data_IF_169910173859
#
_entry.id   IF_169910173859
#
_cell.length_a   1.000
_cell.length_b   1.000
_cell.length_c   1.000
_cell.angle_alpha   90.00
_cell.angle_beta   90.00
_cell.angle_gamma   90.00
#
_symmetry.space_group_name_H-M   'P 1'
#
loop_
_entity.id
_entity.type
_entity.pdbx_description
1 polymer ?
#
# COMPACT_ATOMS: atom_id res chain seq x y z
N UNK A 1 -0.36 -4.56 21.57
CA UNK A 1 0.56 -5.30 20.01
C UNK A 1 0.53 -4.06 19.57
N UNK A 2 1.97 -3.40 19.27
CA UNK A 2 2.70 -2.86 18.77
C UNK A 2 2.26 -1.91 17.42
N UNK A 3 2.23 -1.08 16.88
CA UNK A 3 1.54 -0.35 16.01
C UNK A 3 1.73 -0.92 14.47
N UNK A 4 3.37 -1.31 14.44
CA UNK A 4 3.72 -2.11 13.16
C UNK A 4 3.16 -3.65 13.00
N UNK A 5 3.42 -4.29 14.42
CA UNK A 5 2.57 -6.02 14.49
C UNK A 5 1.45 -5.69 13.93
N UNK A 6 0.48 -4.76 14.20
CA UNK A 6 -1.20 -4.91 14.01
C UNK A 6 -1.13 -4.31 12.38
N UNK A 7 -0.23 -3.29 11.94
CA UNK A 7 -0.39 -3.31 10.20
C UNK A 7 0.37 -4.48 9.95
N UNK A 8 1.31 -5.91 9.92
CA UNK A 8 1.62 -6.87 9.37
C UNK A 8 0.94 -7.70 9.26
N UNK A 9 -0.22 -7.93 10.40
CA UNK A 9 -1.49 -8.52 10.65
C UNK A 9 -3.02 -8.35 9.85
N UNK A 10 -2.76 -7.05 10.02
CA UNK A 10 -4.09 -6.78 8.48
C UNK A 10 -3.85 -6.58 7.49
N UNK A 11 -5.41 -6.72 7.10
CA UNK A 11 -5.39 -6.51 5.54
C UNK A 11 -5.41 -4.89 5.08
N UNK A 12 -5.71 -4.22 5.77
CA UNK A 12 -5.91 -2.44 5.88
C UNK A 12 -4.19 -1.96 5.66
N UNK A 13 -4.11 -1.48 4.49
CA UNK A 13 -3.19 -0.19 4.18
C UNK A 13 -3.51 1.12 5.11
N UNK A 14 -1.92 1.13 5.68
CA UNK A 14 -2.14 2.34 6.16
C UNK A 14 -1.69 3.82 5.55
N UNK A 15 -2.76 4.55 5.08
CA UNK A 15 -2.34 5.55 4.07
C UNK A 15 -1.77 7.40 4.88
N UNK A 16 -0.40 7.74 4.62
CA UNK A 16 -0.30 8.68 5.07
C UNK A 16 -0.07 9.84 3.61
N UNK A 17 -0.81 10.99 3.85
CA UNK A 17 -0.94 12.03 3.36
C UNK A 17 0.15 12.87 4.13
N UNK A 18 0.94 12.94 2.76
CA UNK A 18 2.19 14.36 3.11
C UNK A 18 1.87 15.49 2.77
N UNK A 19 1.98 16.46 3.93
CA UNK A 19 1.83 17.78 3.48
C UNK A 19 3.31 18.68 2.86
N UNK A 20 3.92 17.99 3.57
CA UNK A 20 5.70 18.74 3.34
C UNK A 20 5.48 19.99 3.54
N UNK A 21 5.72 20.29 3.04
CA UNK A 21 5.99 22.46 2.51
C UNK A 21 4.92 22.64 1.77
N UNK A 22 3.39 22.25 1.65
CA UNK A 22 2.63 22.61 0.96
C UNK A 22 1.66 23.65 1.31
N UNK A 23 1.40 23.75 2.87
CA UNK A 23 1.58 24.62 3.86
C UNK A 23 1.39 26.10 3.20
N UNK A 24 3.07 26.13 2.60
CA UNK A 24 3.71 27.66 2.51
C UNK A 24 4.10 28.41 3.10
N UNK A 25 4.44 27.88 4.75
CA UNK A 25 4.05 28.92 5.43
C UNK A 25 3.06 28.91 6.71
N UNK A 26 1.87 28.86 6.24
CA UNK A 26 0.57 29.30 6.44
C UNK A 26 0.35 28.06 7.39
N UNK A 27 -0.42 28.57 8.80
CA UNK A 27 -0.77 27.63 9.98
C UNK A 27 -2.09 26.76 9.88
N UNK A 28 -3.21 27.92 8.77
CA UNK A 28 -4.27 27.95 8.23
C UNK A 28 -4.32 26.96 6.87
N UNK A 29 -3.55 27.18 6.00
CA UNK A 29 -3.72 25.96 5.21
C UNK A 29 -3.11 24.73 5.37
N UNK A 30 -1.82 24.97 6.30
CA UNK A 30 -1.86 23.37 6.88
C UNK A 30 -3.02 22.56 7.88
N UNK A 31 -3.89 22.99 8.76
CA UNK A 31 -5.63 22.85 9.38
C UNK A 31 -6.22 22.33 8.31
N UNK A 32 -6.02 23.48 7.21
CA UNK A 32 -6.83 22.86 5.93
C UNK A 32 -6.67 21.93 5.68
N UNK A 33 -5.03 21.47 5.02
CA UNK A 33 -5.09 19.99 4.71
C UNK A 33 -4.94 18.86 5.57
N UNK A 34 -4.91 18.90 6.91
CA UNK A 34 -4.80 18.05 7.72
C UNK A 34 -6.54 17.47 7.63
N UNK A 35 -7.39 18.93 7.66
CA UNK A 35 -8.99 17.93 7.38
C UNK A 35 -8.71 17.39 6.27
N UNK A 36 -8.49 17.69 5.28
CA UNK A 36 -9.25 16.90 3.71
C UNK A 36 -8.34 15.65 3.81
N UNK A 37 -7.19 15.70 4.63
CA UNK A 37 -6.74 14.43 4.84
C UNK A 37 -7.71 13.23 5.40
N UNK A 38 -8.27 13.87 6.93
CA UNK A 38 -9.22 12.76 7.34
C UNK A 38 -11.17 12.90 6.84
N UNK A 39 -10.91 14.11 5.82
CA UNK A 39 -12.37 13.62 5.11
C UNK A 39 -12.00 12.67 3.94
N UNK A 40 -11.15 12.68 3.41
CA UNK A 40 -10.82 11.60 2.03
C UNK A 40 -10.25 9.93 3.39
N UNK A 41 -9.91 9.92 4.37
CA UNK A 41 -9.70 8.54 5.01
C UNK A 41 -8.47 8.18 4.97
N UNK A 42 -7.57 9.56 4.83
CA UNK A 42 -6.36 9.13 5.59
C UNK A 42 -6.07 8.97 6.67
N UNK A 43 -5.31 8.03 7.10
CA UNK A 43 -4.91 7.40 8.48
C UNK A 43 -4.05 8.30 9.28
N UNK A 44 -3.18 9.27 8.93
CA UNK A 44 -1.92 9.86 9.10
C UNK A 44 -1.81 11.40 8.09
N UNK A 45 -2.16 12.56 8.68
CA UNK A 45 -1.02 13.72 8.00
C UNK A 45 0.44 14.05 8.36
N UNK A 46 1.00 14.06 7.89
CA UNK A 46 3.01 14.26 7.73
C UNK A 46 2.84 15.31 7.10
N UNK A 47 4.39 16.30 8.12
CA UNK A 47 4.98 16.79 8.21
C UNK A 47 6.11 16.84 7.80
N UNK A 48 7.04 17.56 7.39
CA UNK A 48 8.67 18.10 8.15
C UNK A 48 8.94 18.57 9.14
N UNK A 49 9.90 18.10 9.65
CA UNK A 49 10.24 19.26 10.86
C UNK A 49 12.00 19.13 10.81
N UNK A 50 12.37 20.84 10.73
CA UNK A 50 13.84 20.75 10.43
C UNK A 50 14.47 21.62 11.56
N UNK A 51 15.73 21.40 12.23
CA UNK A 51 16.24 22.59 12.90
C UNK A 51 17.64 23.13 11.56
N UNK A 52 17.35 24.03 10.96
CA UNK A 52 18.10 24.87 10.04
C UNK A 52 19.54 24.62 10.45
N UNK A 53 20.15 25.04 11.36
CA UNK A 53 21.74 25.34 11.64
C UNK A 53 22.27 23.64 11.52
N UNK A 54 21.55 22.71 12.66
CA UNK A 54 21.96 21.53 12.21
C UNK A 54 21.49 20.42 11.08
N UNK A 55 20.77 20.66 9.90
CA UNK A 55 20.91 20.20 8.71
C UNK A 55 21.51 20.82 7.34
N UNK A 56 21.71 21.94 7.81
CA UNK A 56 22.37 22.85 6.63
C UNK A 56 23.67 23.43 6.83
N UNK A 57 25.19 23.39 6.28
CA UNK A 57 25.94 24.55 7.04
C UNK A 57 25.65 25.90 6.33
N UNK A 58 26.20 26.79 7.06
CA UNK A 58 26.26 28.50 6.77
C UNK A 58 26.31 28.72 5.16
N UNK A 59 27.10 27.78 4.32
CA UNK A 59 27.01 27.63 3.40
C UNK A 59 25.76 27.63 2.46
N UNK A 60 25.86 26.49 2.77
CA UNK A 60 24.04 25.67 2.22
C UNK A 60 22.61 26.97 2.52
N UNK A 61 23.21 27.40 3.46
CA UNK A 61 21.62 28.05 3.89
C UNK A 61 22.21 29.92 2.87
N UNK A 62 23.20 29.69 2.99
CA UNK A 62 23.05 31.19 2.07
C UNK A 62 23.37 31.01 0.66
N UNK A 63 23.26 29.90 0.12
CA UNK A 63 23.07 29.49 -1.29
C UNK A 63 22.09 30.25 -1.79
N UNK A 64 22.44 31.15 -3.08
CA UNK A 64 21.45 31.58 -3.67
C UNK A 64 20.11 30.97 -3.79
N UNK A 65 18.56 31.44 -4.14
CA UNK A 65 17.81 30.47 -4.64
C UNK A 65 16.87 31.45 -5.57
N UNK A 66 17.21 31.19 -6.86
CA UNK A 66 16.48 31.54 -8.06
C UNK A 66 15.43 31.15 -8.47
N UNK A 67 14.28 30.16 -7.66
CA UNK A 67 13.53 29.58 -8.13
C UNK A 67 12.24 30.47 -8.20
N UNK A 68 11.33 30.31 -9.37
CA UNK A 68 9.65 30.63 -8.88
C UNK A 68 9.06 30.43 -8.01
N UNK A 69 9.39 29.11 -7.66
CA UNK A 69 9.05 28.76 -6.30
C UNK A 69 9.90 29.43 -5.01
N UNK A 70 10.15 30.25 -4.58
CA UNK A 70 11.13 31.08 -3.99
C UNK A 70 10.63 31.84 -2.84
N UNK A 71 10.48 31.61 -1.52
CA UNK A 71 10.65 32.40 -0.69
C UNK A 71 11.23 33.31 0.02
N UNK A 72 12.69 33.75 -0.43
CA UNK A 72 13.44 34.19 0.29
C UNK A 72 14.46 34.52 -1.06
N UNK A 73 15.52 35.24 -1.21
CA UNK A 73 16.86 35.22 -1.65
C UNK A 73 17.58 34.17 -1.85
N UNK A 74 17.54 33.55 -0.77
CA UNK A 74 18.59 32.25 -0.57
C UNK A 74 18.24 31.02 0.04
N UNK A 75 18.78 29.58 0.11
CA UNK A 75 18.08 28.65 0.78
C UNK A 75 17.54 28.48 1.68
N UNK A 76 18.26 29.46 2.69
CA UNK A 76 18.19 29.30 3.76
C UNK A 76 17.00 30.35 4.43
N UNK A 77 16.51 31.09 3.81
CA UNK A 77 15.63 32.06 3.90
C UNK A 77 14.26 31.95 2.90
N UNK A 78 14.45 30.85 2.19
CA UNK A 78 12.95 29.77 1.80
C UNK A 78 12.48 28.80 2.88
N UNK A 79 13.90 28.40 3.32
CA UNK A 79 13.48 26.78 4.75
C UNK A 79 13.18 27.68 5.86
N UNK A 80 13.53 28.90 6.03
CA UNK A 80 12.68 29.25 7.29
C UNK A 80 11.44 29.90 7.12
N UNK A 81 11.27 30.58 5.79
CA UNK A 81 9.74 30.99 5.60
C UNK A 81 8.62 29.46 5.90
N UNK A 82 9.03 28.48 5.68
CA UNK A 82 8.04 27.59 5.56
C UNK A 82 8.27 26.05 7.00
N UNK A 83 9.75 26.85 8.08
CA UNK A 83 9.63 25.56 8.77
C UNK A 83 8.58 26.32 10.11
N UNK A 84 7.57 25.57 10.27
CA UNK A 84 7.09 25.87 11.91
C UNK A 84 7.67 25.58 13.00
N UNK A 85 7.48 26.96 13.92
CA UNK A 85 8.16 26.92 15.38
C UNK A 85 7.42 25.75 16.05
N UNK A 86 8.27 24.99 17.37
CA UNK A 86 7.54 23.99 17.85
C UNK A 86 5.96 24.14 18.31
N UNK A 87 6.00 25.85 19.01
CA UNK A 87 4.79 26.06 19.34
C UNK A 87 3.71 25.79 18.16
N UNK A 88 3.65 26.06 17.30
CA UNK A 88 3.09 25.97 15.36
C UNK A 88 2.27 24.57 15.52
N UNK A 89 3.76 23.99 15.75
CA UNK A 89 3.20 22.57 15.29
C UNK A 89 2.70 21.48 16.17
N UNK A 90 3.34 22.22 17.53
CA UNK A 90 2.17 21.36 18.94
C UNK A 90 0.84 21.82 18.62
N UNK A 91 0.71 23.00 18.04
CA UNK A 91 -1.08 23.28 18.03
C UNK A 91 -1.58 22.56 16.63
N UNK A 92 -0.60 22.43 15.31
CA UNK A 92 -1.43 21.25 14.77
C UNK A 92 -1.66 20.29 14.77
N UNK A 93 -0.54 19.86 15.82
CA UNK A 93 -0.80 18.18 16.73
C UNK A 93 -2.20 18.29 17.28
N UNK A 94 -2.27 19.12 18.06
CA UNK A 94 -3.43 18.91 19.16
C UNK A 94 -4.90 19.04 17.72
N UNK A 95 -4.96 20.12 16.82
CA UNK A 95 -6.06 20.43 16.17
C UNK A 95 -6.11 18.43 15.50
N UNK A 96 -5.15 18.36 14.79
CA UNK A 96 -5.51 17.02 14.25
C UNK A 96 -5.96 16.21 14.96
N UNK A 97 -5.36 16.05 16.87
CA UNK A 97 -6.00 15.03 17.99
C UNK A 97 -7.66 15.59 17.96
N UNK A 98 -8.09 16.76 17.77
CA UNK A 98 -8.99 17.01 17.89
C UNK A 98 -10.22 16.66 16.89
N UNK A 99 -9.62 16.74 15.48
CA UNK A 99 -10.81 15.79 14.14
C UNK A 99 -10.32 14.61 13.92
N UNK A 100 -9.39 13.71 15.08
CA UNK A 100 -9.11 12.63 15.26
C UNK A 100 -8.43 12.05 13.75
N UNK A 101 -7.18 12.30 13.53
CA UNK A 101 -6.73 12.06 12.32
C UNK A 101 -5.04 11.93 13.30
N UNK A 102 -4.08 10.87 12.97
CA UNK A 102 -2.31 10.70 13.38
C UNK A 102 -2.36 11.94 12.66
N UNK A 103 -0.96 12.09 13.89
CA UNK A 103 -0.16 13.57 12.86
C UNK A 103 0.97 13.10 13.09
N UNK A 104 2.42 13.10 12.42
CA UNK A 104 3.74 12.92 12.63
C UNK A 104 4.79 13.74 11.86
N UNK A 105 5.96 13.61 11.57
CA UNK A 105 6.74 14.25 10.50
C UNK A 105 7.83 13.53 10.36
N UNK A 106 8.55 14.19 9.88
CA UNK A 106 9.65 13.66 8.74
C UNK A 106 11.42 13.95 9.96
N UNK A 107 11.90 13.69 10.81
CA UNK A 107 12.60 14.05 11.55
C UNK A 107 14.11 13.98 10.36
N UNK A 108 14.71 15.33 10.35
CA UNK A 108 16.13 15.67 9.06
C UNK A 108 17.03 16.05 9.80
N UNK A 109 16.99 16.05 11.34
CA UNK A 109 18.09 16.31 11.78
C UNK A 109 17.89 15.68 13.39
N UNK A 110 19.07 15.64 14.23
CA UNK A 110 18.98 15.45 15.55
C UNK A 110 17.64 16.20 16.53
N UNK A 111 17.79 17.44 16.17
CA UNK A 111 16.82 18.51 17.40
C UNK A 111 15.43 18.18 16.74
N UNK A 112 15.13 17.97 15.79
CA UNK A 112 13.70 17.80 15.29
C UNK A 112 13.38 16.02 15.16
N UNK A 113 14.93 15.49 15.59
CA UNK A 113 14.02 13.96 16.06
C UNK A 113 14.14 14.33 17.57
N UNK A 114 14.46 14.67 18.63
CA UNK A 114 14.42 15.01 19.79
C UNK A 114 13.04 15.94 20.08
N UNK A 115 13.09 17.08 19.59
CA UNK A 115 11.46 17.67 19.60
C UNK A 115 10.47 16.65 19.18
N UNK A 116 10.23 15.72 18.49
CA UNK A 116 9.28 15.04 17.77
C UNK A 116 8.81 13.54 18.54
N UNK A 117 10.34 13.43 19.66
CA UNK A 117 9.92 12.26 20.47
C UNK A 117 9.18 13.28 21.88
N UNK A 118 9.64 14.21 21.91
CA UNK A 118 8.99 15.22 23.08
C UNK A 118 7.75 15.44 22.64
N UNK A 119 6.70 15.49 21.94
CA UNK A 119 5.68 15.68 21.55
C UNK A 119 5.12 14.19 21.54
N UNK A 120 5.76 13.09 21.51
CA UNK A 120 5.23 11.79 21.34
C UNK A 120 4.87 11.54 20.35
N UNK A 121 4.92 11.80 18.92
CA UNK A 121 3.96 11.35 17.66
C UNK A 121 3.79 9.45 17.51
N UNK A 122 3.16 9.55 16.75
CA UNK A 122 2.94 7.75 16.68
C UNK A 122 3.89 7.15 16.07
N UNK A 123 4.75 7.48 14.87
CA UNK A 123 5.72 6.81 14.83
C UNK A 123 6.91 8.01 13.90
N UNK A 124 7.77 8.02 13.71
CA UNK A 124 8.96 8.80 13.26
C UNK A 124 9.28 8.39 11.94
N UNK A 125 9.08 9.45 10.75
CA UNK A 125 9.31 9.49 9.73
C UNK A 125 11.06 9.88 8.88
N UNK A 126 11.45 8.77 8.93
CA UNK A 126 13.26 9.43 7.77
C UNK A 126 13.08 9.30 6.09
N UNK A 127 13.18 10.41 6.23
CA UNK A 127 13.13 10.68 4.73
C UNK A 127 14.70 10.03 3.68
N UNK A 128 14.29 9.92 2.22
CA UNK A 128 15.33 9.37 1.69
C UNK A 128 16.35 9.90 1.77
N UNK A 129 15.93 11.63 1.59
CA UNK A 129 17.52 12.89 1.98
C UNK A 129 18.10 12.27 3.40
N UNK A 130 17.70 11.18 4.11
CA UNK A 130 18.57 11.16 5.38
C UNK A 130 18.52 8.99 5.37
N UNK A 131 18.54 9.27 4.62
CA UNK A 131 18.67 7.35 4.12
C UNK A 131 19.83 6.72 3.98
N UNK A 132 21.07 7.98 3.43
CA UNK A 132 22.72 7.52 4.28
C UNK A 132 22.66 7.92 5.18
N UNK A 133 22.35 8.62 6.17
CA UNK A 133 22.92 9.11 7.46
C UNK A 133 22.50 7.69 9.06
N UNK A 134 22.87 7.04 8.55
CA UNK A 134 23.22 6.24 9.30
C UNK A 134 23.32 6.37 10.89
N UNK A 135 23.55 7.73 11.74
CA UNK A 135 23.96 8.41 12.97
C UNK A 135 22.80 8.32 13.21
N UNK A 136 21.73 8.94 12.35
CA UNK A 136 20.54 9.69 13.04
C UNK A 136 19.63 8.61 12.53
N UNK A 137 19.68 7.69 11.82
CA UNK A 137 18.56 6.27 11.68
C UNK A 137 19.58 5.05 13.42
N UNK A 138 20.50 5.26 13.47
CA UNK A 138 20.72 4.46 14.54
C UNK A 138 19.75 5.57 16.20
N UNK A 139 20.16 6.81 15.95
CA UNK A 139 19.44 7.26 16.94
C UNK A 139 17.94 7.30 17.24
N UNK A 140 17.80 7.25 15.69
CA UNK A 140 15.96 7.11 16.03
C UNK A 140 15.44 5.66 16.63
N UNK A 141 16.11 4.74 16.09
CA UNK A 141 16.05 3.08 16.44
C UNK A 141 15.79 3.02 18.16
N UNK A 142 17.00 4.18 18.68
CA UNK A 142 17.10 3.72 20.07
C UNK A 142 16.48 4.54 20.76
N UNK A 143 15.40 5.11 20.41
CA UNK A 143 14.22 5.87 20.97
C UNK A 143 12.87 4.77 21.04
N UNK A 144 13.03 4.11 20.60
CA UNK A 144 11.88 2.88 20.89
C UNK A 144 10.71 2.86 19.71
N UNK A 145 10.26 4.31 19.50
CA UNK A 145 9.68 4.79 18.75
C UNK A 145 9.05 4.36 17.25
N UNK A 146 8.59 3.87 17.13
CA UNK A 146 8.28 3.46 15.59
C UNK A 146 8.84 3.93 14.23
N UNK A 147 9.43 3.28 13.36
CA UNK A 147 10.10 4.05 12.95
C UNK A 147 9.53 4.12 10.65
N UNK A 148 9.17 5.00 10.13
CA UNK A 148 9.13 4.41 8.31
C UNK A 148 9.95 5.45 7.92
N UNK A 149 10.62 4.38 7.29
CA UNK A 149 12.23 5.06 6.49
C UNK A 149 12.00 4.76 5.06
N UNK A 150 12.34 6.01 4.27
CA UNK A 150 12.06 6.02 3.00
C UNK A 150 13.12 5.56 2.21
N UNK A 151 13.36 4.75 1.35
CA UNK A 151 14.63 4.44 0.52
C UNK A 151 14.92 4.66 -0.70
N UNK A 152 14.23 5.87 -1.13
CA UNK A 152 14.98 6.23 -2.39
C UNK A 152 16.21 7.30 -2.19
N UNK A 153 17.31 7.04 -3.44
CA UNK A 153 18.67 7.87 -3.64
C UNK A 153 18.93 6.77 -2.75
N UNK A 154 19.19 5.23 -2.65
CA UNK A 154 20.17 4.45 -2.13
C UNK A 154 20.03 3.14 -2.95
N UNK A 155 21.08 2.43 -3.09
CA UNK A 155 20.62 1.16 -3.45
C UNK A 155 20.68 -0.09 -2.34
N UNK A 156 20.46 -1.36 -2.93
CA UNK A 156 19.74 -2.39 -1.88
C UNK A 156 20.71 -2.66 -1.07
N UNK A 157 21.95 -2.76 -1.35
CA UNK A 157 23.29 -3.12 -0.22
C UNK A 157 23.13 -1.76 1.23
N UNK A 158 22.83 -0.59 0.79
CA UNK A 158 22.58 0.19 1.92
C UNK A 158 21.41 0.19 2.57
N UNK A 159 20.13 -0.48 1.85
CA UNK A 159 18.93 -0.13 2.42
C UNK A 159 19.20 -2.06 3.36
N UNK A 160 19.69 -2.48 3.24
CA UNK A 160 20.07 -3.79 3.68
C UNK A 160 21.05 -3.55 5.54
N UNK A 161 22.08 -2.37 5.29
CA UNK A 161 22.46 -1.53 6.19
C UNK A 161 21.62 -1.19 7.05
N UNK A 162 20.59 -0.25 6.55
CA UNK A 162 19.57 0.03 7.42
C UNK A 162 18.70 -0.84 8.31
N UNK A 163 18.34 -1.82 7.40
CA UNK A 163 17.84 -2.87 8.14
C UNK A 163 18.51 -3.52 9.23
N UNK A 164 19.68 -3.90 8.79
CA UNK A 164 20.68 -4.76 10.02
C UNK A 164 20.93 -3.56 11.44
N UNK A 165 21.27 -2.38 11.01
CA UNK A 165 21.38 -0.92 12.07
C UNK A 165 20.07 -1.07 12.98
N UNK A 166 19.05 -1.03 12.51
CA UNK A 166 17.58 -0.96 12.88
C UNK A 166 17.10 -1.89 13.86
N UNK A 167 17.48 -3.19 13.22
CA UNK A 167 16.53 -4.54 14.11
C UNK A 167 17.92 -4.92 15.28
N UNK A 168 19.39 -4.44 15.00
CA UNK A 168 20.03 -4.64 15.90
C UNK A 168 18.63 -4.05 18.04
N UNK A 169 18.30 -3.45 17.84
CA UNK A 169 17.41 -2.50 18.61
C UNK A 169 15.73 -3.00 18.50
N UNK A 170 15.11 -3.20 17.15
CA UNK A 170 13.71 -3.61 17.44
C UNK A 170 13.61 -3.79 16.15
N UNK A 171 12.68 -4.31 15.80
CA UNK A 171 11.81 -4.66 14.24
C UNK A 171 10.71 -3.82 14.43
N UNK A 172 10.46 -2.65 14.82
CA UNK A 172 8.98 -2.17 15.29
C UNK A 172 9.42 -0.90 14.08
N UNK A 173 9.18 -0.92 12.48
CA UNK A 173 9.99 -0.18 11.71
C UNK A 173 9.27 -1.06 9.96
N UNK A 174 9.61 0.47 9.23
CA UNK A 174 9.11 -0.42 8.43
C UNK A 174 10.09 0.35 6.96
N UNK A 175 10.53 -0.22 5.78
CA UNK A 175 11.01 0.57 4.58
C UNK A 175 9.76 0.72 3.60
N UNK A 176 10.12 1.81 3.15
CA UNK A 176 8.99 1.91 2.02
C UNK A 176 10.25 2.23 0.76
N UNK A 177 9.87 1.48 -0.36
CA UNK A 177 10.39 1.66 -1.74
C UNK A 177 9.95 3.33 -1.68
N UNK A 178 11.06 3.63 -2.45
CA UNK A 178 10.83 5.11 -2.87
C UNK A 178 11.39 6.10 -4.27
N UNK A 179 11.46 7.14 -5.18
CA UNK A 179 12.05 7.68 -6.00
C UNK A 179 11.79 8.75 -5.83
N UNK A 180 13.20 9.18 -5.49
CA UNK A 180 13.16 10.87 -5.01
C UNK A 180 13.29 11.49 -6.18
N UNK A 181 12.48 11.39 -7.09
CA UNK A 181 11.82 12.40 -8.25
C UNK A 181 10.34 12.82 -8.62
N UNK A 182 10.16 14.44 -8.74
CA UNK A 182 8.85 15.11 -8.04
C UNK A 182 8.72 16.00 -9.47
N UNK A 183 7.98 15.22 -10.30
CA UNK A 183 7.22 13.50 -10.29
C UNK A 183 8.27 12.85 -11.02
N UNK A 184 7.93 11.52 -10.73
CA UNK A 184 8.44 10.44 -10.86
C UNK A 184 8.09 9.73 -12.40
N UNK A 185 9.15 9.48 -13.46
CA UNK A 185 8.38 9.26 -14.67
C UNK A 185 8.54 7.40 -13.89
N UNK A 186 7.00 6.86 -14.99
CA UNK A 186 6.67 5.39 -14.42
C UNK A 186 7.36 5.06 -14.96
N UNK A 187 8.24 4.57 -15.88
CA UNK A 187 9.43 3.36 -16.61
C UNK A 187 10.12 3.39 -15.41
N UNK A 188 10.58 4.52 -14.36
CA UNK A 188 11.24 4.66 -13.63
C UNK A 188 11.28 3.97 -12.22
N UNK A 189 9.81 4.47 -11.56
CA UNK A 189 8.82 3.73 -10.48
C UNK A 189 9.36 2.11 -9.90
N UNK A 190 9.60 1.53 -10.69
CA UNK A 190 9.71 0.11 -10.66
C UNK A 190 9.33 -0.62 -9.37
N UNK A 191 8.02 -0.61 -9.67
CA UNK A 191 7.64 -1.40 -8.49
C UNK A 191 7.89 -2.80 -7.54
N UNK A 192 8.42 -3.43 -8.99
CA UNK A 192 8.97 -4.68 -8.60
C UNK A 192 9.91 -4.68 -7.34
N UNK A 193 11.03 -3.92 -7.07
CA UNK A 193 11.61 -3.55 -5.75
C UNK A 193 10.54 -4.00 -4.61
N UNK A 194 9.05 -4.09 -4.33
CA UNK A 194 8.72 -4.32 -3.35
C UNK A 194 8.47 -5.83 -2.87
N UNK A 195 8.85 -6.70 -4.21
CA UNK A 195 8.73 -8.08 -4.25
C UNK A 195 9.99 -8.58 -3.61
N UNK A 196 11.22 -7.98 -3.83
CA UNK A 196 12.74 -7.94 -3.42
C UNK A 196 12.41 -7.71 -1.82
N UNK A 197 12.16 -6.20 -1.52
CA UNK A 197 11.83 -6.10 0.09
C UNK A 197 11.08 -7.43 1.12
N UNK A 198 9.87 -7.11 0.29
CA UNK A 198 8.88 -8.59 0.90
C UNK A 198 9.23 -9.51 1.21
N UNK A 199 10.32 -9.96 0.09
CA UNK A 199 11.12 -11.39 0.24
C UNK A 199 12.66 -11.26 1.60
N UNK A 200 13.25 -10.00 1.25
CA UNK A 200 14.66 -10.11 2.21
C UNK A 200 14.02 -9.70 3.31
N UNK A 201 12.95 -9.07 3.70
CA UNK A 201 12.98 -7.91 5.34
C UNK A 201 11.48 -8.98 5.34
N UNK A 202 11.29 -10.18 5.73
CA UNK A 202 9.55 -10.71 5.90
C UNK A 202 9.30 -10.39 7.26
N UNK A 203 9.99 -9.61 8.50
CA UNK A 203 9.83 -9.84 9.47
C UNK A 203 9.43 -8.38 9.66
N UNK A 204 9.56 -7.31 8.87
CA UNK A 204 9.04 -5.50 9.04
C UNK A 204 7.89 -5.63 8.17
N UNK A 205 7.43 -3.95 8.29
CA UNK A 205 6.56 -3.85 6.93
C UNK A 205 6.78 -3.25 6.01
N UNK A 206 6.78 -3.77 4.36
CA UNK A 206 7.21 -2.86 3.63
C UNK A 206 5.75 -1.94 3.08
N UNK A 207 6.81 -1.11 2.38
CA UNK A 207 5.25 -0.34 1.91
C UNK A 207 6.02 0.80 0.95
N UNK A 208 5.48 1.65 0.18
CA UNK A 208 5.66 2.54 -0.99
C UNK A 208 5.28 4.09 -0.72
N UNK A 209 6.27 4.92 -0.95
CA UNK A 209 5.93 6.16 -1.19
C UNK A 209 6.28 7.07 -2.55
N UNK A 210 4.92 7.66 -2.84
CA UNK A 210 5.20 7.65 -4.44
C UNK A 210 5.54 8.96 -4.10
N UNK A 211 5.90 9.85 -5.91
CA UNK A 211 5.50 10.54 -6.48
C UNK A 211 5.42 11.10 -8.27
N UNK A 212 4.91 10.04 -8.32
CA UNK A 212 4.26 9.82 -9.89
C UNK A 212 3.17 10.84 -9.66
N UNK A 213 2.80 10.99 -11.16
CA UNK A 213 1.85 11.53 -11.48
C UNK A 213 0.78 10.00 -11.56
N UNK A 214 -0.63 11.06 -11.13
CA UNK A 214 -1.87 9.84 -10.95
C UNK A 214 -1.39 8.46 -9.45
N UNK A 215 -2.48 7.94 -9.65
CA UNK A 215 -2.57 6.87 -8.68
C UNK A 215 -2.14 5.55 -8.63
N UNK A 216 -2.01 5.32 -10.19
CA UNK A 216 -2.44 3.66 -10.66
C UNK A 216 -0.80 3.20 -9.82
N UNK A 217 -0.05 3.56 -9.81
CA UNK A 217 1.09 3.13 -10.01
C UNK A 217 1.24 2.49 -8.05
N UNK A 218 0.56 3.65 -7.42
CA UNK A 218 0.42 3.39 -5.70
C UNK A 218 -0.89 2.33 -5.93
N UNK A 219 -1.71 2.61 -6.27
CA UNK A 219 -2.76 1.51 -6.21
C UNK A 219 -1.94 0.22 -5.99
N UNK A 220 -1.47 -0.03 -7.36
CA UNK A 220 -0.73 -1.36 -8.13
C UNK A 220 0.21 -1.95 -6.36
N UNK A 221 1.15 -0.71 -6.06
CA UNK A 221 1.92 -1.15 -4.56
C UNK A 221 1.30 -2.33 -3.64
N UNK A 222 0.03 -1.21 -3.27
CA UNK A 222 -0.81 -2.22 -2.40
C UNK A 222 -1.49 -3.61 -3.30
N UNK A 223 -1.52 -4.03 -4.13
CA UNK A 223 -1.77 -5.09 -4.34
C UNK A 223 -0.32 -6.01 -4.71
N UNK A 224 0.79 -5.34 -4.68
CA UNK A 224 1.62 -6.39 -4.38
C UNK A 224 2.38 -6.88 -3.19
N UNK A 225 1.40 -5.96 -2.33
CA UNK A 225 1.98 -6.39 -0.73
C UNK A 225 2.34 -4.97 0.23
N UNK A 226 2.04 -3.88 -0.31
CA UNK A 226 2.55 -2.76 0.22
C UNK A 226 1.56 -2.35 1.77
N UNK A 227 2.16 -2.25 2.63
CA UNK A 227 1.38 -1.77 4.02
C UNK A 227 1.35 -0.79 4.57
N UNK A 228 2.27 0.38 3.64
CA UNK A 228 2.26 1.54 3.99
C UNK A 228 1.99 2.25 2.57
N UNK A 229 1.04 3.29 2.57
CA UNK A 229 1.15 4.43 1.38
C UNK A 229 1.35 5.49 1.71
N UNK A 230 2.42 6.48 1.15
CA UNK A 230 2.47 7.92 1.26
C UNK A 230 2.61 8.63 0.13
N UNK A 231 1.71 9.40 -0.16
CA UNK A 231 1.32 10.16 -1.18
C UNK A 231 1.60 11.93 -0.59
N UNK A 232 2.02 12.70 -1.21
CA UNK A 232 1.95 14.32 -1.06
C UNK A 232 0.43 14.82 -1.47
N UNK A 233 0.11 15.49 -1.01
CA UNK A 233 -1.24 16.79 -0.76
C UNK A 233 -1.56 17.90 -1.27
N UNK A 234 -1.97 18.11 -1.89
CA UNK A 234 -2.23 19.58 -1.72
C UNK A 234 -3.86 20.31 -2.03
N UNK A 235 -4.03 21.27 -1.70
CA UNK A 235 -5.52 22.12 -2.61
C UNK A 235 -5.52 22.53 -3.58
N UNK A 236 -4.29 22.63 -4.42
CA UNK A 236 -4.36 23.16 -6.29
C UNK A 236 -2.87 22.95 -6.47
N UNK A 237 -2.66 22.29 -7.55
CA UNK A 237 -1.26 21.79 -8.45
C UNK A 237 -0.84 23.22 -8.43
N UNK A 238 -1.19 24.09 -8.55
CA UNK A 238 -1.21 25.30 -9.56
C UNK A 238 -0.34 26.57 -8.12
N UNK A 239 -0.68 26.27 -7.37
CA UNK A 239 -0.01 27.11 -6.36
C UNK A 239 1.83 27.43 -6.05
N UNK A 240 2.27 28.16 -5.80
CA UNK A 240 3.58 28.20 -5.42
C UNK A 240 4.42 27.12 -4.58
N UNK A 241 5.43 26.39 -4.76
CA UNK A 241 6.14 25.48 -4.77
C UNK A 241 6.09 24.24 -4.91
N UNK A 242 7.89 23.30 -5.02
CA UNK A 242 8.07 22.58 -5.62
C UNK A 242 7.20 20.98 -5.69
N UNK A 243 6.64 21.20 -4.65
CA UNK A 243 5.92 19.60 -4.85
C UNK A 243 4.13 19.61 -4.89
N UNK A 244 3.91 20.83 -4.91
CA UNK A 244 2.60 20.78 -5.88
C UNK A 244 2.06 19.97 -6.99
N UNK A 245 2.99 19.75 -8.17
CA UNK A 245 2.70 18.94 -9.36
C UNK A 245 2.53 17.78 -8.61
N UNK A 246 3.49 17.07 -7.96
CA UNK A 246 3.17 15.73 -7.62
C UNK A 246 2.51 15.02 -6.70
N UNK A 247 1.89 15.91 -6.25
CA UNK A 247 0.94 16.36 -4.82
C UNK A 247 -1.08 15.56 -5.35
N UNK A 248 -1.15 15.02 -4.54
CA UNK A 248 -2.59 14.67 -5.26
C UNK A 248 -3.41 16.10 -4.62
N UNK A 249 -4.54 16.28 -4.91
CA UNK A 249 -5.91 17.01 -4.98
C UNK A 249 -6.79 16.20 -3.94
N UNK A 250 -7.81 16.79 -3.19
CA UNK A 250 -8.64 15.70 -2.59
C UNK A 250 -9.36 15.08 -3.18
N UNK A 251 -9.67 15.51 -4.65
CA UNK A 251 -10.53 14.03 -5.43
C UNK A 251 -9.82 12.89 -5.77
N UNK A 252 -8.38 13.33 -6.16
CA UNK A 252 -7.56 12.41 -6.29
C UNK A 252 -7.17 11.73 -5.29
N UNK A 253 -6.85 12.34 -3.85
CA UNK A 253 -6.49 11.19 -3.10
C UNK A 253 -8.04 10.38 -2.46
N UNK A 254 -9.24 11.03 -2.39
CA UNK A 254 -10.03 10.42 -2.17
C UNK A 254 -10.48 8.77 -3.28
N UNK A 255 -10.16 9.23 -4.18
CA UNK A 255 -9.94 8.47 -5.20
C UNK A 255 -8.84 7.10 -5.14
N UNK A 256 -7.68 7.47 -4.81
CA UNK A 256 -6.67 6.62 -4.33
C UNK A 256 -7.08 5.44 -2.90
N UNK A 257 -8.10 6.06 -2.23
CA UNK A 257 -7.81 5.88 -0.94
C UNK A 257 -9.45 4.52 -1.01
N UNK A 258 -10.22 5.60 -1.97
CA UNK A 258 -11.16 4.35 -2.29
C UNK A 258 -11.00 3.21 -2.97
N UNK A 259 -10.06 3.68 -3.77
CA UNK A 259 -9.38 2.56 -4.59
C UNK A 259 -8.43 1.26 -3.90
N UNK A 260 -7.85 1.73 -3.02
CA UNK A 260 -6.94 1.08 -1.56
C UNK A 260 -7.97 -0.02 -1.04
N UNK A 261 -9.22 0.82 -0.75
CA UNK A 261 -10.39 -0.38 -0.12
C UNK A 261 -10.60 -1.28 -0.89
N UNK A 262 -11.12 -0.98 -2.13
CA UNK A 262 -11.44 -2.12 -3.03
C UNK A 262 -10.49 -2.99 -3.61
N UNK A 263 -9.43 -2.77 -3.56
CA UNK A 263 -7.91 -3.91 -3.96
C UNK A 263 -7.92 -4.65 -2.25
N UNK A 264 -8.50 -3.91 -1.67
CA UNK A 264 -7.83 -5.35 -0.14
C UNK A 264 -9.08 -5.78 0.12
N UNK A 265 -10.62 -5.48 -0.35
CA UNK A 265 -11.39 -6.73 -0.72
C UNK A 265 -11.45 -7.59 -2.06
N UNK A 266 -11.33 -7.06 -2.82
CA UNK A 266 -11.01 -7.77 -4.00
C UNK A 266 -9.55 -9.10 -4.03
N UNK A 267 -8.51 -8.70 -2.89
CA UNK A 267 -7.31 -9.70 -2.75
C UNK A 267 -8.07 -10.86 -2.31
N UNK A 268 -8.54 -10.75 -1.32
CA UNK A 268 -9.90 -12.49 -0.80
C UNK A 268 -8.53 -13.05 0.06
N UNK A 269 -8.69 -14.60 -0.52
CA UNK A 269 -7.82 -15.05 0.28
C UNK A 269 -7.06 -16.15 -0.71
N UNK A 270 -6.12 -16.92 -0.38
CA UNK A 270 -5.28 -17.74 -1.62
C UNK A 270 -6.04 -19.18 -2.01
N UNK A 271 -7.25 -19.24 -1.13
CA UNK A 271 -7.89 -20.18 -1.79
C UNK A 271 -9.08 -20.34 -3.18
N UNK A 272 -8.83 -21.34 -3.73
CA UNK A 272 -9.80 -21.52 -4.99
C UNK A 272 -11.18 -22.25 -4.84
N UNK A 273 -11.95 -21.69 -5.14
CA UNK A 273 -13.08 -22.32 -4.57
C UNK A 273 -14.37 -21.41 -5.85
N UNK A 274 -15.38 -22.62 -6.07
CA UNK A 274 -16.61 -22.31 -6.95
C UNK A 274 -17.07 -21.04 -5.41
N UNK A 275 -17.44 -19.49 -6.08
CA UNK A 275 -18.41 -18.69 -4.79
C UNK A 275 -19.62 -18.56 -5.18
N UNK A 276 -20.26 -17.72 -4.18
CA UNK A 276 -21.80 -18.39 -4.43
C UNK A 276 -22.49 -17.38 -5.40
N UNK A 277 -21.67 -16.44 -5.74
CA UNK A 277 -22.37 -15.61 -7.03
C UNK A 277 -22.53 -16.24 -8.40
N UNK A 278 -21.21 -17.39 -8.10
CA UNK A 278 -21.08 -18.36 -9.33
C UNK A 278 -22.32 -19.32 -9.23
N UNK A 279 -22.97 -19.30 -8.54
CA UNK A 279 -23.32 -20.93 -8.10
C UNK A 279 -25.06 -21.13 -9.51
N UNK A 280 -25.77 -20.05 -9.56
CA UNK A 280 -26.53 -19.53 -10.58
C UNK A 280 -25.87 -20.46 -12.15
N UNK A 281 -24.53 -19.83 -12.21
CA UNK A 281 -23.99 -19.73 -13.09
C UNK A 281 -24.06 -21.20 -13.79
N UNK A 282 -23.18 -21.44 -12.68
CA UNK A 282 -23.07 -22.99 -12.48
C UNK A 282 -24.01 -24.41 -12.86
N UNK A 283 -25.06 -23.70 -12.33
CA UNK A 283 -26.22 -25.19 -12.40
C UNK A 283 -26.80 -24.93 -13.73
N UNK A 284 -26.61 -23.52 -14.08
CA UNK A 284 -26.87 -23.07 -15.91
C UNK A 284 -25.99 -23.66 -16.78
N UNK A 285 -25.06 -23.64 -16.84
CA UNK A 285 -23.53 -23.62 -17.83
C UNK A 285 -22.67 -25.01 -17.15
N UNK A 286 -22.81 -25.79 -16.03
CA UNK A 286 -22.31 -26.72 -15.83
C UNK A 286 -22.08 -27.81 -16.34
N UNK A 287 -21.56 -28.34 -16.66
CA UNK A 287 -21.53 -29.77 -17.36
C UNK A 287 -21.20 -30.94 -16.51
N UNK A 288 -21.95 -32.14 -17.21
CA UNK A 288 -22.35 -33.27 -16.37
C UNK A 288 -21.99 -34.27 -17.83
N UNK A 289 -21.54 -35.74 -17.03
CA UNK A 289 -21.77 -36.45 -17.73
C UNK A 289 -23.16 -37.67 -17.77
N UNK A 290 -23.41 -37.56 -19.38
CA UNK A 290 -24.38 -38.07 -20.12
C UNK A 290 -24.32 -39.31 -20.88
N UNK A 291 -24.91 -40.34 -21.14
CA UNK A 291 -24.43 -41.39 -21.95
C UNK A 291 -24.83 -40.85 -23.41
N UNK A 292 -23.61 -41.83 -24.36
CA UNK A 292 -23.40 -41.00 -25.72
C UNK A 292 -24.64 -41.90 -26.28
N UNK A 293 -25.26 -42.54 -26.16
CA UNK A 293 -25.79 -43.55 -26.66
C UNK A 293 -26.85 -44.29 -25.76
N UNK A 294 -27.54 -45.17 -26.52
CA UNK A 294 -28.70 -45.92 -25.46
C UNK A 294 -28.02 -47.20 -25.02
N UNK A 295 -28.04 -47.91 -23.51
CA UNK A 295 -27.91 -48.89 -23.59
C UNK A 295 -28.70 -49.54 -22.57
N UNK A 296 -28.41 -50.88 -22.55
CA UNK A 296 -29.43 -51.91 -21.57
C UNK A 296 -28.82 -51.69 -20.52
N UNK A 297 -29.80 -52.28 -19.07
CA UNK A 297 -29.33 -53.00 -18.27
C UNK A 297 -28.40 -53.87 -17.93
N UNK A 298 -27.07 -53.43 -17.06
CA UNK A 298 -26.02 -54.85 -17.29
C UNK A 298 -24.82 -54.10 -18.37
N UNK A 299 -25.23 -53.27 -19.13
CA UNK A 299 -24.08 -52.75 -19.78
C UNK A 299 -22.82 -52.14 -18.79
N UNK A 300 -21.73 -52.62 -19.45
CA UNK A 300 -20.33 -51.87 -18.58
C UNK A 300 -19.92 -50.36 -19.79
N UNK A 301 -19.78 -50.11 -19.20
CA UNK A 301 -19.52 -48.19 -19.95
C UNK A 301 -17.92 -48.52 -20.42
N UNK A 302 -17.76 -47.68 -21.44
CA UNK A 302 -16.81 -47.21 -21.95
C UNK A 302 -16.59 -46.12 -22.21
N UNK A 303 -15.16 -45.83 -22.01
CA UNK A 303 -15.19 -44.23 -22.93
C UNK A 303 -15.68 -43.67 -23.38
N UNK A 304 -15.86 -44.13 -24.45
CA UNK A 304 -16.58 -43.73 -25.89
C UNK A 304 -18.18 -43.87 -25.54
N UNK A 305 -18.92 -44.22 -24.33
CA UNK A 305 -20.11 -44.96 -23.95
C UNK A 305 -20.33 -43.39 -23.49
N UNK A 306 -19.89 -42.20 -22.78
CA UNK A 306 -20.31 -41.16 -22.48
C UNK A 306 -19.69 -39.73 -22.92
N UNK A 307 -20.73 -38.83 -22.71
CA UNK A 307 -20.25 -37.31 -23.23
C UNK A 307 -20.30 -36.54 -21.72
N UNK A 308 -19.84 -35.31 -22.21
CA UNK A 308 -19.52 -34.39 -21.39
C UNK A 308 -20.42 -33.51 -22.00
N UNK A 309 -21.97 -32.75 -21.03
CA UNK A 309 -22.32 -32.17 -22.24
C UNK A 309 -23.60 -31.55 -20.64
N UNK A 310 -24.19 -30.08 -21.13
CA UNK A 310 -24.85 -29.67 -20.26
C UNK A 310 -26.17 -30.60 -20.01
N UNK A 311 -27.05 -30.60 -18.66
CA UNK A 311 -28.28 -31.80 -19.06
C UNK A 311 -28.92 -31.12 -17.40
N UNK A 312 -29.99 -31.54 -17.96
CA UNK A 312 -31.09 -31.02 -16.52
C UNK A 312 -31.92 -33.06 -16.64
N UNK A 313 -32.41 -33.25 -15.54
CA UNK A 313 -31.95 -33.00 -14.10
C UNK A 313 -29.86 -33.00 -14.54
N UNK A 314 -29.13 -32.25 -13.31
CA UNK A 314 -27.41 -32.47 -13.48
C UNK A 314 -26.93 -33.60 -13.42
N UNK A 315 -26.66 -34.40 -14.21
CA UNK A 315 -25.82 -35.52 -13.93
C UNK A 315 -24.69 -35.44 -13.12
N UNK A 316 -23.58 -36.61 -12.56
CA UNK A 316 -22.63 -36.53 -12.51
C UNK A 316 -21.33 -35.78 -12.25
N UNK A 317 -20.99 -34.84 -12.23
CA UNK A 317 -19.74 -34.16 -12.66
C UNK A 317 -18.33 -34.67 -13.52
N UNK A 318 -18.26 -34.01 -14.69
CA UNK A 318 -17.40 -34.13 -15.06
C UNK A 318 -15.91 -35.16 -14.98
N UNK A 319 -15.65 -34.57 -13.92
CA UNK A 319 -14.47 -34.68 -13.12
C UNK A 319 -14.69 -36.61 -13.13
N UNK A 320 -15.84 -36.97 -12.72
CA UNK A 320 -16.17 -38.53 -12.02
C UNK A 320 -15.92 -39.32 -13.16
N UNK A 321 -15.80 -38.50 -14.41
CA UNK A 321 -15.57 -39.97 -15.83
C UNK A 321 -14.98 -41.22 -15.53
N UNK A 322 -13.67 -40.83 -15.12
CA UNK A 322 -12.83 -42.13 -15.27
C UNK A 322 -13.25 -43.18 -14.18
N UNK A 323 -14.08 -42.82 -12.93
CA UNK A 323 -14.28 -43.39 -11.93
C UNK A 323 -15.88 -44.17 -12.60
N UNK A 324 -16.49 -43.33 -13.51
CA UNK A 324 -17.77 -43.96 -14.07
C UNK A 324 -17.44 -44.49 -14.92
N UNK A 325 -16.44 -44.91 -15.85
CA UNK A 325 -16.29 -45.97 -16.71
C UNK A 325 -15.24 -46.89 -16.35
N UNK A 326 -16.40 -48.46 -16.68
CA UNK A 326 -16.29 -49.48 -16.00
C UNK A 326 -17.10 -50.01 -15.34
N UNK A 327 -17.90 -49.41 -14.70
CA UNK A 327 -19.11 -49.62 -13.93
C UNK A 327 -20.27 -50.01 -14.54
N UNK A 328 -21.32 -50.90 -14.48
CA UNK A 328 -21.95 -51.49 -14.85
C UNK A 328 -23.51 -50.63 -14.63
N UNK A 329 -24.57 -50.30 -15.64
CA UNK A 329 -25.54 -49.60 -15.19
C UNK A 329 -26.58 -51.05 -14.74
N UNK A 330 -27.13 -50.40 -13.97
CA UNK A 330 -28.49 -51.14 -13.32
C UNK A 330 -29.81 -50.70 -13.86
N UNK A 331 -30.16 -50.41 -14.80
CA UNK A 331 -30.71 -49.83 -15.15
C UNK A 331 -31.11 -49.74 -17.00
N UNK A 332 -31.79 -49.17 -17.61
CA UNK A 332 -32.03 -48.77 -19.49
C UNK A 332 -31.78 -47.80 -19.08
N UNK A 333 -30.99 -46.70 -19.85
CA UNK A 333 -30.71 -45.76 -20.01
C UNK A 333 -30.86 -45.27 -21.52
N UNK A 334 -31.13 -43.40 -22.07
CA UNK A 334 -31.20 -42.87 -23.60
C UNK A 334 -29.86 -42.31 -23.91
N UNK A 335 -29.31 -42.06 -24.80
CA UNK A 335 -28.70 -40.97 -25.18
C UNK A 335 -29.19 -39.80 -25.25
N UNK A 336 -28.06 -38.89 -24.21
CA UNK A 336 -28.22 -38.05 -23.44
C UNK A 336 -29.06 -37.68 -22.21
N UNK A 337 -29.18 -39.19 -21.60
CA UNK A 337 -29.58 -39.33 -20.38
C UNK A 337 -28.50 -38.81 -19.35
N UNK A 338 -28.90 -37.93 -18.18
CA UNK A 338 -27.57 -37.42 -17.56
C UNK A 338 -27.48 -38.95 -16.61
N UNK A 339 -25.95 -39.28 -15.96
CA UNK A 339 -25.75 -40.21 -15.91
C UNK A 339 -25.60 -39.70 -14.26
N UNK A 340 -26.21 -40.80 -13.58
CA UNK A 340 -26.53 -40.57 -12.30
C UNK A 340 -26.18 -41.50 -11.05
N UNK A 341 -26.31 -41.22 -9.68
CA UNK A 341 -25.47 -42.32 -8.95
C UNK A 341 -26.05 -43.87 -8.90
N UNK A 342 -27.23 -43.34 -8.85
CA UNK A 342 -28.51 -44.15 -8.17
C UNK A 342 -28.51 -45.22 -9.57
N UNK A 343 -27.99 -45.18 -10.48
CA UNK A 343 -28.14 -46.01 -11.75
C UNK A 343 -27.10 -46.93 -12.24
N UNK A 344 -25.60 -46.51 -10.98
CA UNK A 344 -24.87 -47.91 -10.86
C UNK A 344 -24.91 -48.76 -9.56
N UNK A 345 -24.97 -50.23 -9.75
CA UNK A 345 -24.74 -51.12 -8.75
C UNK A 345 -23.43 -51.08 -7.60
#
# INVERSE_FOLDING_TARGET
>A
MNFMHKLRETNKTFVIAEIGQNHQGDINIAKELIKIAKECGADCAKFQKTCLTEKFTVSGLNRPYKSVNSWGDTYGAHKAYLEFSHEEFIELQNYAQEINILLTASAMDPESLNFLKEITVPFIKIGSGDSNNLLLIEQAALTGIPLVISTGMINFDTVKRIYDLVSKYHNNFALLHCVSAYPTPYENINLNVLNAYIKEFPDIVIGYSGHEIGIQPTVCAVAIGAKIIERHITLDKKQKGSDHNCSLEPPELKQLIDQIRSIELAMGDSIKQIQNCELSCYEKLGKSLVYAFDFSKGHKLKKDDLKIKVSYPKGLDGLLFDEVVGKNINCNVKSDDPVLSEQFS
#
